data_IF_559762986081
#
_entry.id   IF_559762986081
#
_cell.length_a   1.000
_cell.length_b   1.000
_cell.length_c   1.000
_cell.angle_alpha   90.00
_cell.angle_beta   90.00
_cell.angle_gamma   90.00
#
_symmetry.space_group_name_H-M   'P 1'
#
loop_
_entity.id
_entity.type
_entity.pdbx_description
1 polymer ?
#
# COMPACT_ATOMS: atom_id res chain seq x y z
N UNK A 1 -11.46 -5.62 -57.68
CA UNK A 1 -10.88 -4.89 -56.71
C UNK A 1 -10.82 -5.80 -55.52
N UNK A 2 -9.39 -5.94 -54.85
CA UNK A 2 -9.27 -6.43 -53.33
C UNK A 2 -9.74 -5.09 -52.35
N UNK A 3 -10.34 -5.74 -51.60
CA UNK A 3 -10.75 -4.87 -50.13
C UNK A 3 -8.96 -4.06 -49.44
N UNK A 4 -9.63 -2.93 -49.13
CA UNK A 4 -8.89 -2.49 -48.19
C UNK A 4 -8.80 -2.88 -46.54
N UNK A 5 -7.82 -3.74 -46.62
CA UNK A 5 -7.56 -3.82 -44.99
C UNK A 5 -7.19 -2.97 -44.25
N UNK A 6 -8.19 -3.13 -43.15
CA UNK A 6 -8.28 -2.06 -42.54
C UNK A 6 -6.79 -1.50 -41.91
N UNK A 7 -6.51 0.28 -41.98
CA UNK A 7 -4.93 0.76 -41.83
C UNK A 7 -4.91 1.00 -40.71
N UNK A 8 -5.65 0.35 -39.27
CA UNK A 8 -5.16 0.05 -37.98
C UNK A 8 -5.11 -0.78 -37.33
N UNK A 9 -3.56 -0.90 -37.76
CA UNK A 9 -2.53 -1.91 -37.46
C UNK A 9 -1.86 -1.20 -35.86
N UNK A 10 -2.58 -1.03 -35.40
CA UNK A 10 -1.85 -0.52 -33.83
C UNK A 10 -1.60 -1.59 -32.61
N UNK A 11 -0.25 -2.07 -32.59
CA UNK A 11 -0.35 -2.97 -31.66
C UNK A 11 0.07 -2.44 -30.03
N UNK A 12 -1.49 -3.23 -29.49
CA UNK A 12 -1.51 -2.96 -28.19
C UNK A 12 -0.85 -3.91 -26.59
N UNK A 13 0.21 -3.65 -26.37
CA UNK A 13 0.91 -4.89 -26.08
C UNK A 13 0.64 -4.54 -24.07
N UNK A 14 0.66 -5.33 -23.46
CA UNK A 14 0.84 -5.24 -22.16
C UNK A 14 1.99 -5.59 -21.22
N UNK A 15 2.18 -4.96 -20.90
CA UNK A 15 3.70 -5.82 -19.79
C UNK A 15 3.00 -5.70 -18.11
N UNK A 16 3.44 -6.45 -17.31
CA UNK A 16 3.35 -6.80 -15.68
C UNK A 16 4.42 -6.94 -15.09
N UNK A 17 4.77 -6.25 -13.88
CA UNK A 17 5.88 -6.27 -13.03
C UNK A 17 5.58 -6.33 -11.84
N UNK A 18 5.93 -6.94 -10.68
CA UNK A 18 6.33 -6.24 -9.25
C UNK A 18 6.63 -5.07 -9.27
N UNK A 19 6.21 -4.36 -8.54
CA UNK A 19 6.44 -3.02 -7.76
C UNK A 19 7.72 -2.93 -6.54
N UNK A 20 6.72 -4.12 -5.58
CA UNK A 20 7.30 -4.41 -4.39
C UNK A 20 6.41 -4.67 -3.38
N UNK A 21 7.11 -5.27 -2.46
CA UNK A 21 6.49 -6.22 -1.22
C UNK A 21 6.96 -5.20 -0.02
N UNK A 22 6.54 -4.91 0.81
CA UNK A 22 7.12 -4.21 2.27
C UNK A 22 6.19 -4.75 3.31
N UNK A 23 5.95 -4.59 4.29
CA UNK A 23 5.47 -5.24 6.30
C UNK A 23 5.72 -4.08 7.44
N UNK A 24 5.00 -3.03 7.53
CA UNK A 24 4.51 -2.29 8.28
C UNK A 24 4.37 -2.23 9.34
N UNK A 25 4.71 -2.09 10.91
CA UNK A 25 4.78 -2.43 12.03
C UNK A 25 4.78 -1.25 13.27
N UNK A 26 5.18 -2.05 14.40
CA UNK A 26 5.47 -0.98 15.31
C UNK A 26 7.12 -1.03 15.88
N UNK A 27 7.46 -0.32 14.52
CA UNK A 27 8.89 -0.18 14.40
C UNK A 27 9.34 0.56 13.18
N UNK A 28 11.01 1.45 13.72
CA UNK A 28 11.15 2.55 13.39
C UNK A 28 11.19 2.37 11.89
N UNK A 29 11.10 1.46 11.12
CA UNK A 29 11.45 1.73 9.93
C UNK A 29 10.24 1.66 9.29
N UNK A 30 8.90 1.54 9.75
CA UNK A 30 7.69 1.56 10.00
C UNK A 30 7.15 3.55 10.16
N UNK A 31 8.72 4.41 10.59
CA UNK A 31 8.02 5.87 11.34
C UNK A 31 7.67 5.42 12.66
N UNK A 32 7.50 4.14 13.18
CA UNK A 32 7.11 4.09 14.71
C UNK A 32 7.92 4.76 15.74
N UNK A 33 7.39 5.61 16.55
CA UNK A 33 8.21 6.04 17.61
C UNK A 33 8.45 4.37 18.96
N UNK A 34 9.73 4.35 18.61
CA UNK A 34 9.38 2.88 19.44
C UNK A 34 10.03 3.05 21.15
N UNK A 35 9.93 4.22 21.81
CA UNK A 35 10.17 4.38 22.67
C UNK A 35 8.57 3.85 23.37
N UNK A 36 7.28 4.84 22.64
CA UNK A 36 5.72 4.27 22.90
C UNK A 36 5.87 2.72 22.89
N UNK A 37 6.86 1.30 23.16
CA UNK A 37 6.48 0.53 23.77
C UNK A 37 7.39 0.04 24.79
N UNK A 38 8.06 1.12 25.86
CA UNK A 38 7.80 1.29 26.97
C UNK A 38 6.72 1.05 27.94
N UNK A 39 6.96 0.56 28.96
CA UNK A 39 5.76 0.36 30.09
C UNK A 39 5.69 1.63 30.69
N UNK A 40 4.57 2.57 30.78
CA UNK A 40 4.32 3.72 31.09
C UNK A 40 4.02 2.91 32.80
N UNK A 41 4.74 3.48 34.24
CA UNK A 41 4.45 2.56 35.32
C UNK A 41 3.33 3.82 36.04
N UNK A 42 2.43 4.38 35.35
CA UNK A 42 1.09 4.26 36.19
C UNK A 42 -0.08 3.68 35.76
N UNK A 43 -0.20 3.09 34.68
CA UNK A 43 -0.92 2.10 33.94
C UNK A 43 -0.48 0.89 33.91
N UNK A 44 0.60 0.65 33.75
CA UNK A 44 1.33 -1.12 34.06
C UNK A 44 1.09 -1.45 32.19
N UNK A 45 1.16 -0.59 31.46
CA UNK A 45 0.75 -0.90 29.81
C UNK A 45 1.52 -0.20 28.85
N UNK A 46 1.81 -0.39 28.26
CA UNK A 46 3.47 0.47 27.11
C UNK A 46 2.01 2.02 26.88
N UNK A 47 3.15 2.26 26.74
CA UNK A 47 2.81 3.65 26.05
C UNK A 47 1.88 3.96 24.97
N UNK A 48 1.92 3.38 23.89
CA UNK A 48 1.46 3.78 22.45
C UNK A 48 0.04 2.82 22.78
N UNK A 49 -0.85 2.04 23.60
CA UNK A 49 -2.28 1.82 24.22
C UNK A 49 -2.87 3.21 24.48
N UNK A 50 -1.78 4.20 25.11
CA UNK A 50 -2.94 5.31 25.09
C UNK A 50 -3.25 6.02 24.29
N UNK A 51 -3.03 6.01 22.84
CA UNK A 51 -3.45 6.73 21.67
C UNK A 51 -4.60 5.79 21.01
N UNK A 52 -5.55 6.08 20.43
CA UNK A 52 -6.47 6.02 20.11
C UNK A 52 -5.98 5.39 18.51
N UNK A 53 -5.16 6.22 17.89
CA UNK A 53 -4.66 5.59 16.89
C UNK A 53 -3.28 5.55 16.83
N UNK A 54 -2.40 4.74 15.64
CA UNK A 54 -1.05 4.93 15.33
C UNK A 54 -0.63 5.07 14.46
N UNK A 55 0.19 6.20 13.85
CA UNK A 55 -0.22 6.08 12.34
C UNK A 55 1.02 5.28 11.96
N UNK A 56 1.52 4.67 10.93
CA UNK A 56 2.72 3.82 10.57
C UNK A 56 2.52 4.60 8.88
N UNK A 57 4.32 4.17 8.64
CA UNK A 57 4.44 4.17 7.05
C UNK A 57 5.73 3.75 6.57
N UNK A 58 5.42 3.68 5.57
CA UNK A 58 6.63 2.97 4.40
C UNK A 58 6.80 3.79 3.48
N UNK A 59 7.85 4.06 2.94
CA UNK A 59 8.16 4.73 1.62
C UNK A 59 9.12 4.12 0.56
N UNK A 60 8.76 3.59 -0.42
CA UNK A 60 10.10 2.88 -1.50
C UNK A 60 10.21 4.10 -2.58
N UNK A 61 11.06 4.10 -2.84
CA UNK A 61 11.10 5.11 -4.53
C UNK A 61 10.75 4.08 -5.92
N UNK A 62 9.81 5.04 -6.46
CA UNK A 62 9.03 4.46 -7.53
C UNK A 62 8.98 5.55 -8.80
N UNK A 63 9.42 5.60 -10.00
CA UNK A 63 9.62 6.54 -10.77
C UNK A 63 8.61 5.80 -12.39
N UNK A 64 7.94 6.39 -12.93
CA UNK A 64 7.09 6.25 -13.94
C UNK A 64 8.11 5.42 -14.85
N UNK A 65 9.67 5.84 -15.26
CA UNK A 65 10.63 5.34 -16.13
C UNK A 65 10.99 4.12 -15.53
N UNK A 66 10.53 3.53 -14.66
CA UNK A 66 10.28 1.76 -14.07
C UNK A 66 9.46 0.98 -14.91
N UNK A 67 9.06 1.63 -15.03
CA UNK A 67 7.56 1.64 -15.87
C UNK A 67 7.48 1.06 -17.37
N UNK A 68 7.81 2.42 -18.20
CA UNK A 68 8.29 2.64 -19.46
C UNK A 68 8.87 3.57 -19.63
N UNK A 69 10.04 3.66 -20.46
CA UNK A 69 10.28 5.43 -20.36
C UNK A 69 9.92 6.67 -21.37
N UNK A 70 9.04 5.68 -21.94
CA UNK A 70 8.06 6.81 -22.83
C UNK A 70 7.12 6.93 -22.10
N UNK A 71 6.74 7.68 -21.21
CA UNK A 71 5.34 7.79 -20.55
C UNK A 71 4.18 8.10 -21.06
N UNK A 72 4.20 8.79 -22.29
CA UNK A 72 3.22 8.97 -23.27
C UNK A 72 2.68 7.82 -24.10
N UNK A 73 3.39 6.85 -23.93
CA UNK A 73 3.19 5.41 -25.05
C UNK A 73 1.84 4.48 -23.74
N UNK A 74 2.00 4.79 -22.41
CA UNK A 74 1.23 4.27 -21.54
C UNK A 74 0.13 4.66 -21.72
N UNK A 75 -1.11 4.08 -22.31
CA UNK A 75 -2.67 4.38 -22.47
C UNK A 75 -3.55 4.22 -20.77
N UNK A 76 -2.72 2.89 -20.21
CA UNK A 76 -4.02 2.38 -18.92
C UNK A 76 -2.58 1.84 -18.32
N UNK A 77 -2.67 1.85 -16.61
CA UNK A 77 -2.36 1.13 -15.68
C UNK A 77 -3.14 0.55 -14.78
N UNK A 78 -3.16 -0.61 -14.61
CA UNK A 78 -3.56 -1.34 -13.64
C UNK A 78 -2.71 -2.19 -12.26
N UNK A 79 -2.98 -0.89 -11.33
CA UNK A 79 -2.28 -1.61 -10.21
C UNK A 79 -2.64 -2.99 -9.52
N UNK A 80 -2.47 -3.49 -9.10
CA UNK A 80 -2.44 -4.76 -7.86
C UNK A 80 -2.22 -4.99 -6.46
N UNK A 81 -2.74 -4.81 -5.52
CA UNK A 81 -2.35 -4.95 -4.82
C UNK A 81 -3.37 -5.75 -3.92
N UNK A 82 -1.83 -6.71 -2.97
CA UNK A 82 -2.72 -7.23 -2.10
C UNK A 82 -2.22 -7.44 -0.48
N UNK A 83 -3.10 -6.72 0.24
CA UNK A 83 -2.74 -6.15 1.60
C UNK A 83 -3.17 -7.71 2.66
N UNK A 84 -2.46 -7.68 3.28
CA UNK A 84 -2.67 -8.92 5.04
C UNK A 84 -2.56 -7.89 5.91
N UNK A 85 -3.52 -8.36 6.64
CA UNK A 85 -3.35 -8.00 8.17
C UNK A 85 -3.29 -8.56 8.98
N UNK A 86 -2.26 -8.24 9.78
CA UNK A 86 -1.54 -8.94 11.06
C UNK A 86 -1.55 -8.67 12.09
N UNK A 87 -2.67 -7.59 12.28
CA UNK A 87 -2.40 -7.08 13.61
C UNK A 87 -3.96 -7.93 14.39
N UNK A 88 -4.25 -8.37 15.34
CA UNK A 88 -5.86 -8.33 15.76
C UNK A 88 -6.44 -6.90 16.16
N UNK A 89 -6.33 -6.20 15.38
CA UNK A 89 -7.42 -4.96 15.63
C UNK A 89 -7.71 -4.48 14.03
N UNK A 90 -8.34 -3.64 14.49
CA UNK A 90 -8.81 -2.62 12.97
C UNK A 90 -7.58 -2.13 12.49
N UNK A 91 -7.57 -2.00 10.95
CA UNK A 91 -6.57 -1.40 10.58
C UNK A 91 -6.61 -0.37 9.30
N UNK A 92 -6.38 0.30 8.81
CA UNK A 92 -6.98 0.92 7.43
C UNK A 92 -5.57 1.06 6.87
N UNK A 93 -5.72 1.18 5.47
CA UNK A 93 -4.33 1.19 4.57
C UNK A 93 -4.98 2.22 3.46
N UNK A 94 -4.04 2.95 3.42
CA UNK A 94 -3.84 4.15 1.76
C UNK A 94 -2.52 3.66 0.93
N UNK A 95 -2.35 4.16 -0.08
CA UNK A 95 -1.04 4.26 -0.88
C UNK A 95 -0.88 5.24 -1.76
N UNK A 96 -0.19 6.00 -1.32
CA UNK A 96 0.04 7.35 -1.99
C UNK A 96 1.42 7.54 -2.52
N UNK A 97 1.15 8.47 -3.55
CA UNK A 97 2.03 8.57 -5.28
C UNK A 97 2.57 10.23 -4.05
N UNK A 98 4.32 9.83 -4.57
CA UNK A 98 4.67 10.95 -3.59
C UNK A 98 5.93 11.91 -4.39
N UNK A 99 5.96 13.22 -4.75
CA UNK A 99 6.94 13.71 -5.52
C UNK A 99 8.04 13.86 -4.27
N UNK A 100 8.97 14.70 -5.09
CA UNK A 100 10.24 14.71 -4.35
C UNK A 100 10.06 15.47 -3.31
N UNK A 101 9.37 16.52 -3.25
CA UNK A 101 9.59 17.40 -1.94
C UNK A 101 8.10 16.68 -1.02
N UNK A 102 7.59 15.14 -1.27
CA UNK A 102 7.37 14.54 -0.45
C UNK A 102 5.61 14.92 -0.31
N UNK A 103 4.99 15.48 -1.47
CA UNK A 103 3.60 16.38 -1.54
C UNK A 103 3.22 15.10 -2.48
N UNK A 104 1.53 14.47 -2.20
CA UNK A 104 0.74 13.28 -2.21
C UNK A 104 0.32 14.12 -3.88
N UNK A 105 1.16 13.33 -4.95
CA UNK A 105 0.15 13.78 -6.32
C UNK A 105 -0.80 12.73 -6.63
N UNK A 106 -1.17 11.65 -6.12
CA UNK A 106 -2.23 10.57 -6.37
C UNK A 106 -1.96 9.78 -5.02
N UNK A 107 -3.68 9.31 -5.26
CA UNK A 107 -3.57 8.25 -4.40
C UNK A 107 -4.13 6.93 -4.85
N UNK A 108 -3.64 5.74 -4.68
CA UNK A 108 -4.43 4.38 -5.55
C UNK A 108 -5.99 4.46 -4.82
N UNK A 109 -6.42 4.35 -3.77
CA UNK A 109 -7.28 4.21 -3.21
C UNK A 109 -8.20 6.12 -3.35
N UNK A 110 -9.09 5.77 -4.27
CA UNK A 110 -9.82 7.77 -4.43
C UNK A 110 -10.97 7.94 -3.36
N UNK A 111 -11.43 6.55 -2.91
CA UNK A 111 -12.38 7.23 -1.85
C UNK A 111 -11.97 6.77 -0.42
N UNK A 112 -11.08 7.00 -0.35
CA UNK A 112 -10.50 7.13 1.09
C UNK A 112 -9.69 5.31 1.50
N UNK A 113 -9.11 5.30 2.53
CA UNK A 113 -8.49 4.31 2.95
C UNK A 113 -9.28 3.12 3.06
N UNK A 114 -8.24 1.51 2.51
CA UNK A 114 -8.97 0.63 2.66
C UNK A 114 -8.67 -0.01 4.41
N UNK A 115 -10.30 -0.08 4.86
CA UNK A 115 -10.55 -0.84 5.90
C UNK A 115 -10.03 -2.47 5.90
N UNK A 116 -9.68 -2.70 6.92
CA UNK A 116 -9.10 -4.05 6.74
C UNK A 116 -9.79 -4.83 8.09
N UNK A 117 -10.11 -6.17 8.11
CA UNK A 117 -10.54 -6.84 9.06
C UNK A 117 -9.37 -7.21 9.84
N UNK A 118 -10.09 -7.61 11.62
CA UNK A 118 -8.68 -7.80 12.53
C UNK A 118 -7.86 -9.25 12.36
N UNK A 119 -6.90 -9.71 12.43
CA UNK A 119 -6.60 -11.24 12.43
C UNK A 119 -6.99 -11.76 13.80
N UNK A 120 -6.82 -12.82 13.75
CA UNK A 120 -7.21 -14.06 14.82
C UNK A 120 -5.95 -14.22 15.82
N UNK A 121 -5.43 -14.04 16.95
CA UNK A 121 -4.77 -14.89 17.48
C UNK A 121 -4.97 -15.76 18.85
N UNK A 122 -3.85 -16.55 18.99
CA UNK A 122 -4.26 -17.30 20.23
C UNK A 122 -3.54 -16.26 21.51
N UNK A 123 -4.02 -16.77 22.38
CA UNK A 123 -3.24 -16.34 24.18
C UNK A 123 -1.82 -15.80 24.20
N UNK A 124 -0.77 -16.97 23.10
CA UNK A 124 0.11 -17.21 23.19
C UNK A 124 1.11 -15.70 22.23
N UNK A 125 0.22 -15.38 21.54
CA UNK A 125 0.25 -13.89 20.57
C UNK A 125 0.40 -14.85 19.03
N UNK A 126 0.29 -16.26 18.92
CA UNK A 126 0.64 -16.90 17.71
C UNK A 126 -0.98 -16.55 16.63
N UNK A 127 -0.44 -15.40 15.47
CA UNK A 127 -1.43 -15.42 14.61
C UNK A 127 -2.02 -16.76 13.80
N UNK A 128 -3.12 -17.12 13.98
CA UNK A 128 -4.01 -18.18 12.93
C UNK A 128 -4.70 -18.31 12.04
N UNK A 129 -5.03 -16.94 11.78
CA UNK A 129 -6.02 -16.13 10.68
C UNK A 129 -5.30 -14.61 10.72
N UNK A 130 -5.08 -14.51 9.24
CA UNK A 130 -4.70 -13.57 8.65
C UNK A 130 -5.45 -13.07 7.55
N UNK A 131 -6.25 -11.73 7.78
CA UNK A 131 -7.29 -11.80 6.82
C UNK A 131 -6.68 -10.72 5.82
N UNK A 132 -7.15 -11.03 4.25
CA UNK A 132 -6.38 -10.27 3.02
C UNK A 132 -7.26 -9.88 1.57
N UNK A 133 -7.51 -8.54 1.66
CA UNK A 133 -7.93 -8.29 0.56
C UNK A 133 -6.92 -7.56 -0.62
N UNK A 134 -7.86 -7.93 -1.55
CA UNK A 134 -7.14 -7.82 -2.91
C UNK A 134 -7.59 -6.87 -3.75
N UNK A 135 -6.80 -5.63 -4.29
CA UNK A 135 -7.48 -4.66 -4.80
C UNK A 135 -6.89 -4.63 -6.25
N UNK A 136 -7.66 -3.78 -7.78
CA UNK A 136 -7.06 -3.78 -8.69
C UNK A 136 -8.03 -2.48 -9.00
N UNK A 137 -7.13 -1.66 -9.01
CA UNK A 137 -7.30 -0.08 -9.53
C UNK A 137 -6.45 0.58 -10.64
N UNK A 138 -7.48 0.84 -11.66
CA UNK A 138 -7.94 1.19 -12.89
C UNK A 138 -6.82 2.73 -13.16
N UNK A 139 -5.88 3.09 -13.60
CA UNK A 139 -5.63 4.72 -14.19
C UNK A 139 -5.71 4.81 -14.95
N UNK A 140 -6.44 5.47 -15.26
CA UNK A 140 -6.61 6.60 -16.73
C UNK A 140 -5.56 7.60 -16.88
N UNK A 141 -5.55 8.07 -18.43
CA UNK A 141 -4.72 9.23 -18.49
C UNK A 141 -5.02 9.90 -17.56
N UNK A 142 -5.39 10.88 -16.89
CA UNK A 142 -5.18 11.86 -16.22
C UNK A 142 -4.91 11.45 -14.95
N UNK A 143 -5.32 10.09 -14.73
CA UNK A 143 -3.89 9.59 -13.28
C UNK A 143 -2.96 9.26 -13.47
N UNK A 144 -2.45 8.87 -14.99
CA UNK A 144 -1.32 8.73 -15.12
C UNK A 144 -0.05 9.73 -15.46
N UNK A 145 -0.68 11.09 -15.85
CA UNK A 145 -0.53 12.21 -15.76
C UNK A 145 0.06 12.60 -15.02
N UNK A 146 -0.37 12.44 -13.65
CA UNK A 146 0.03 12.80 -12.43
C UNK A 146 1.06 12.19 -11.63
N UNK A 147 1.53 11.34 -12.19
CA UNK A 147 2.61 10.02 -11.64
C UNK A 147 4.15 10.70 -12.32
N UNK A 148 4.04 11.74 -13.73
CA UNK A 148 4.73 12.04 -14.17
C UNK A 148 5.95 12.61 -13.05
N UNK A 149 5.75 13.17 -12.19
CA UNK A 149 6.65 13.58 -11.32
C UNK A 149 6.82 12.90 -10.08
N UNK A 150 5.93 11.26 -9.92
CA UNK A 150 6.31 11.00 -8.73
C UNK A 150 7.78 10.31 -8.32
N UNK A 151 8.69 10.28 -7.39
CA UNK A 151 9.46 9.64 -7.22
C UNK A 151 9.49 8.63 -5.87
N UNK A 152 8.50 8.55 -5.25
CA UNK A 152 8.19 7.45 -4.17
C UNK A 152 6.67 6.89 -3.86
N UNK A 153 6.68 5.91 -4.08
CA UNK A 153 5.26 5.48 -3.22
C UNK A 153 5.75 5.20 -1.27
N UNK A 154 4.91 5.64 -1.25
CA UNK A 154 4.06 5.41 0.33
C UNK A 154 3.02 4.90 0.40
N UNK A 155 3.11 3.23 1.31
CA UNK A 155 2.13 2.69 2.21
C UNK A 155 1.86 3.48 3.17
N UNK A 156 0.74 3.97 3.37
CA UNK A 156 0.25 4.33 4.68
C UNK A 156 -0.99 3.93 5.63
N UNK A 157 -0.35 3.08 6.80
CA UNK A 157 -1.29 2.66 7.96
C UNK A 157 -1.08 3.00 8.93
N UNK A 158 -3.16 2.79 9.42
CA UNK A 158 -3.46 3.35 10.60
C UNK A 158 -3.97 2.59 11.38
N UNK A 159 -3.49 2.04 12.42
CA UNK A 159 -3.69 0.80 13.37
C UNK A 159 -4.77 1.36 14.45
N UNK A 160 -5.81 1.11 14.61
CA UNK A 160 -6.89 1.50 15.79
C UNK A 160 -6.71 0.67 17.55
N UNK A 161 -6.17 1.27 18.59
CA UNK A 161 -6.43 0.85 19.74
C UNK A 161 -7.43 0.57 20.16
N UNK A 162 -8.19 0.93 19.86
CA UNK A 162 -10.04 0.51 20.21
C UNK A 162 -10.35 -0.41 20.13
N UNK A 163 -10.47 -1.19 21.02
CA UNK A 163 -10.88 -2.48 21.62
C UNK A 163 -9.76 -3.58 21.31
N UNK A 164 -8.73 -3.21 21.57
CA UNK A 164 -7.17 -3.99 21.48
C UNK A 164 -7.38 -5.10 22.95
N UNK A 165 -7.33 -6.32 22.14
CA UNK A 165 -7.10 -7.53 23.44
C UNK A 165 -5.55 -7.17 24.41
N UNK A 166 -6.17 -6.95 25.48
CA UNK A 166 -4.73 -6.99 26.29
C UNK A 166 -3.90 -7.98 26.99
N UNK A 167 -4.90 -9.07 26.85
CA UNK A 167 -3.67 -10.10 27.04
C UNK A 167 -2.72 -10.52 25.19
N UNK A 168 -2.96 -9.42 24.45
CA UNK A 168 -2.34 -9.72 23.35
C UNK A 168 -1.08 -8.69 23.45
N UNK A 169 -1.14 -7.95 24.20
CA UNK A 169 -0.54 -6.15 24.21
C UNK A 169 0.96 -6.11 23.85
N UNK A 170 1.47 -7.62 24.59
CA UNK A 170 2.79 -8.04 24.99
C UNK A 170 3.62 -8.31 23.38
N UNK A 171 3.03 -8.23 22.51
CA UNK A 171 2.87 -9.09 21.09
C UNK A 171 2.86 -8.36 20.04
N UNK A 172 1.96 -7.16 20.38
CA UNK A 172 1.84 -5.85 18.59
C UNK A 172 2.65 -5.83 18.06
N UNK A 173 4.40 -5.69 19.13
CA UNK A 173 5.54 -5.22 18.19
C UNK A 173 6.14 -6.32 17.27
N UNK A 174 5.39 -7.73 16.91
CA UNK A 174 5.82 -8.58 16.62
C UNK A 174 4.68 -8.72 15.35
N UNK A 175 3.43 -7.95 15.20
CA UNK A 175 2.52 -7.66 14.07
C UNK A 175 2.67 -6.82 13.33
N UNK A 176 2.41 -7.32 12.26
CA UNK A 176 2.44 -6.56 10.35
C UNK A 176 1.55 -6.61 9.51
N UNK A 177 1.38 -5.52 9.40
CA UNK A 177 0.76 -5.46 7.48
C UNK A 177 1.50 -5.75 6.66
N UNK A 178 1.20 -6.89 5.88
CA UNK A 178 2.22 -6.85 5.00
C UNK A 178 1.40 -6.16 3.47
N UNK A 179 2.65 -5.72 2.50
CA UNK A 179 1.59 -5.10 1.44
C UNK A 179 2.36 -6.12 0.24
N UNK A 180 1.52 -5.75 -0.56
CA UNK A 180 2.43 -6.32 -2.01
C UNK A 180 1.59 -5.75 -3.32
N UNK A 181 2.45 -5.21 -3.97
CA UNK A 181 1.67 -4.30 -5.30
C UNK A 181 2.69 -4.65 -6.85
N UNK A 182 2.02 -4.91 -7.61
CA UNK A 182 2.02 -4.89 -8.81
C UNK A 182 1.66 -3.84 -9.92
N UNK A 183 1.92 -3.68 -10.95
CA UNK A 183 1.45 -3.24 -11.94
C UNK A 183 1.25 -3.90 -13.15
N UNK A 184 0.58 -3.71 -14.34
CA UNK A 184 -0.04 -3.87 -15.56
C UNK A 184 -0.03 -2.66 -16.24
N UNK A 185 0.76 -2.48 -17.00
CA UNK A 185 0.54 -1.23 -17.99
C UNK A 185 0.59 -1.49 -19.81
N UNK A 186 -0.60 -1.17 -20.03
CA UNK A 186 -1.07 -1.29 -21.51
C UNK A 186 -0.71 -0.13 -22.46
N UNK A 187 0.14 -0.36 -23.30
CA UNK A 187 0.64 0.54 -24.06
C UNK A 187 0.41 0.32 -25.45
N UNK A 188 0.35 1.79 -26.30
CA UNK A 188 0.09 1.90 -27.71
C UNK A 188 1.18 2.44 -28.63
N UNK A 189 1.48 1.61 -29.35
CA UNK A 189 2.71 2.03 -30.35
C UNK A 189 1.73 2.42 -31.44
N UNK A 190 2.88 3.47 -32.24
CA UNK A 190 2.23 4.05 -33.37
C UNK A 190 3.42 3.56 -34.39
N UNK A 191 3.02 3.12 -35.76
CA UNK A 191 3.70 1.98 -36.45
C UNK A 191 3.74 3.41 -37.86
#
# INVERSE_FOLDING_TARGET
MPDSISSDSGLNPSIAFPLGKTSVGLNSVSGFNEALLETNPLTNEPYWVEFEQIPLSYSMQFNMGDIYQNSEEVVELLFRLNIYNGFPANVQVQVYFLDYSGFATDSVFSDGPLGLNPATAKDNGEITSKPHEQKDILFNSERIDNLQFVDRVMVSVVFSTEGIDKDLVEYYDDYLVDVQIGVKANLKFGL
#
